data_IF_663783299562
#
_entry.id   IF_663783299562
#
_cell.length_a   1.000
_cell.length_b   1.000
_cell.length_c   1.000
_cell.angle_alpha   90.00
_cell.angle_beta   90.00
_cell.angle_gamma   90.00
#
_symmetry.space_group_name_H-M   'P 1'
#
loop_
_entity.id
_entity.type
_entity.pdbx_description
1 polymer ?
#
# COMPACT_ATOMS: atom_id res chain seq x y z
N UNK A 1 19.02 -11.06 7.91
CA UNK A 1 17.65 -10.39 7.27
C UNK A 1 17.35 -11.61 6.14
N UNK A 2 16.24 -12.38 6.72
CA UNK A 2 15.73 -13.40 5.75
C UNK A 2 14.73 -12.62 4.67
N UNK A 3 15.22 -12.84 3.30
CA UNK A 3 13.96 -12.12 2.30
C UNK A 3 13.46 -13.53 2.11
N UNK A 4 12.09 -13.20 1.49
CA UNK A 4 11.17 -14.32 1.11
C UNK A 4 10.68 -13.65 -0.10
N UNK A 5 11.04 -14.25 -0.86
CA UNK A 5 10.53 -13.83 -2.17
C UNK A 5 9.12 -14.64 -2.52
N UNK A 6 8.00 -14.31 -3.15
CA UNK A 6 7.32 -15.03 -3.73
C UNK A 6 6.34 -14.28 -4.83
N UNK A 7 6.41 -15.67 -5.77
CA UNK A 7 6.03 -15.62 -7.42
C UNK A 7 5.07 -14.74 -7.50
N UNK A 8 4.26 -14.45 -8.49
CA UNK A 8 3.11 -13.91 -8.96
C UNK A 8 2.32 -15.33 -9.01
N UNK A 9 2.57 -16.40 -9.28
CA UNK A 9 1.77 -17.59 -9.18
C UNK A 9 1.27 -18.10 -7.70
N UNK A 10 1.84 -17.19 -6.76
CA UNK A 10 1.42 -17.80 -5.32
C UNK A 10 0.64 -16.11 -4.45
N UNK A 11 0.84 -15.81 -5.28
CA UNK A 11 0.30 -14.08 -4.61
C UNK A 11 -1.10 -14.62 -3.74
N UNK A 12 -2.24 -15.37 -4.93
CA UNK A 12 -3.14 -15.68 -4.14
C UNK A 12 -3.50 -16.06 -3.15
N UNK A 13 -2.22 -17.36 -2.84
CA UNK A 13 -1.95 -17.84 -1.79
C UNK A 13 -1.30 -17.14 -0.63
N UNK A 14 -0.98 -15.66 -0.50
CA UNK A 14 -0.36 -15.12 0.35
C UNK A 14 -0.97 -15.47 1.71
N UNK A 15 -2.35 -15.11 2.21
CA UNK A 15 -2.81 -14.96 3.34
C UNK A 15 -2.65 -16.41 3.82
N UNK A 16 -2.87 -18.13 2.85
CA UNK A 16 -2.91 -18.94 3.18
C UNK A 16 -1.61 -19.85 3.38
N UNK A 17 -0.36 -19.14 2.39
CA UNK A 17 0.99 -19.75 2.50
C UNK A 17 1.57 -20.45 3.80
N UNK A 18 2.32 -21.05 4.17
CA UNK A 18 2.95 -21.53 5.44
C UNK A 18 3.86 -20.99 5.22
N UNK A 19 4.43 -19.42 5.77
CA UNK A 19 5.80 -19.28 5.34
C UNK A 19 6.59 -19.60 6.86
N UNK A 20 7.84 -20.01 6.64
CA UNK A 20 8.40 -19.87 7.94
C UNK A 20 9.09 -18.65 8.42
N UNK A 21 7.56 -18.27 8.99
CA UNK A 21 8.29 -16.73 9.51
C UNK A 21 9.27 -16.78 11.08
N UNK A 22 9.38 -18.54 11.42
CA UNK A 22 10.33 -18.73 12.89
C UNK A 22 11.57 -17.80 12.42
N UNK A 23 11.41 -17.14 13.71
CA UNK A 23 12.90 -15.57 13.89
C UNK A 23 12.85 -14.70 13.24
N UNK A 24 11.73 -14.28 12.53
CA UNK A 24 11.59 -12.82 11.75
C UNK A 24 10.86 -11.71 13.05
N UNK A 25 11.61 -10.98 12.78
CA UNK A 25 10.92 -9.91 14.06
C UNK A 25 10.34 -8.85 13.26
N UNK A 26 10.01 -8.67 12.05
CA UNK A 26 9.22 -7.84 11.32
C UNK A 26 8.69 -8.12 9.56
N UNK A 27 7.81 -8.46 9.40
CA UNK A 27 7.08 -8.48 7.84
C UNK A 27 6.54 -7.58 7.26
N UNK A 28 7.42 -7.16 6.46
CA UNK A 28 6.87 -6.00 5.49
C UNK A 28 5.93 -6.79 4.25
N UNK A 29 5.17 -5.91 3.62
CA UNK A 29 4.06 -6.13 2.74
C UNK A 29 3.59 -5.26 2.01
N UNK A 30 3.46 -5.21 0.90
CA UNK A 30 2.62 -4.38 -0.18
C UNK A 30 1.26 -4.33 -0.36
N UNK A 31 0.54 -3.55 0.10
CA UNK A 31 -0.85 -3.75 0.30
C UNK A 31 -1.46 -3.50 -1.30
N UNK A 32 -0.64 -3.07 -2.10
CA UNK A 32 -1.27 -2.84 -3.62
C UNK A 32 0.31 -2.65 -4.69
N UNK A 33 0.33 -3.47 -4.90
CA UNK A 33 1.41 -3.68 -6.29
C UNK A 33 0.69 -3.50 -7.57
N UNK A 34 1.27 -2.05 -7.75
CA UNK A 34 0.50 -1.70 -9.13
C UNK A 34 1.26 -2.50 -10.44
N UNK A 35 2.47 -2.66 -10.21
CA UNK A 35 3.45 -3.42 -11.65
C UNK A 35 2.06 -4.59 -12.16
N UNK A 36 2.16 -5.62 -10.99
CA UNK A 36 1.42 -6.72 -11.42
C UNK A 36 0.15 -7.10 -10.95
N UNK A 37 -0.65 -5.82 -10.85
CA UNK A 37 -1.89 -5.36 -10.41
C UNK A 37 -2.61 -6.32 -9.28
N UNK A 38 -1.73 -6.57 -8.15
CA UNK A 38 -2.03 -7.50 -7.12
C UNK A 38 -2.69 -6.49 -5.91
N UNK A 39 -4.12 -6.99 -5.09
CA UNK A 39 -4.20 -5.95 -4.42
C UNK A 39 -4.53 -7.05 -2.81
N UNK A 40 -3.49 -6.89 -1.85
CA UNK A 40 -3.61 -7.80 -0.69
C UNK A 40 -4.72 -7.02 0.22
N UNK A 41 -6.13 -6.97 0.50
CA UNK A 41 -6.79 -6.61 1.36
C UNK A 41 -7.07 -6.80 2.59
N UNK A 42 -7.01 -8.38 2.75
CA UNK A 42 -6.90 -9.31 3.97
C UNK A 42 -5.64 -9.82 4.77
N UNK A 43 -4.78 -8.61 4.68
CA UNK A 43 -3.11 -8.86 5.23
C UNK A 43 -3.17 -8.73 6.71
N UNK A 44 -4.55 -8.45 8.09
CA UNK A 44 -4.65 -8.51 8.70
C UNK A 44 -4.62 -10.53 9.05
N UNK A 45 -5.09 -10.86 8.25
CA UNK A 45 -5.26 -12.28 8.39
C UNK A 45 -3.90 -13.43 8.39
N UNK A 46 -3.18 -12.56 7.86
CA UNK A 46 -1.55 -12.72 8.14
C UNK A 46 -1.23 -13.38 9.07
N UNK A 47 -0.69 -14.45 9.80
CA UNK A 47 -0.47 -14.95 10.91
C UNK A 47 1.23 -14.12 11.13
N UNK A 48 1.00 -13.06 11.93
CA UNK A 48 2.84 -12.11 11.71
C UNK A 48 2.21 -11.16 13.28
N UNK A 49 2.54 -11.00 13.75
CA UNK A 49 2.69 -10.20 15.43
C UNK A 49 3.10 -8.98 15.07
N UNK A 50 3.92 -8.71 14.23
CA UNK A 50 4.97 -7.16 13.74
C UNK A 50 4.45 -7.11 12.48
N UNK A 51 3.28 -6.64 11.56
CA UNK A 51 3.01 -6.65 10.23
C UNK A 51 3.38 -4.66 9.90
N UNK A 52 4.36 -4.83 8.95
CA UNK A 52 4.55 -3.50 8.12
C UNK A 52 4.04 -3.50 6.70
N UNK A 53 3.19 -2.39 6.60
CA UNK A 53 2.24 -2.18 5.61
C UNK A 53 2.59 -1.15 4.51
N UNK A 54 2.90 -1.28 3.45
CA UNK A 54 3.09 -0.25 2.36
C UNK A 54 1.32 0.05 1.65
N UNK A 55 0.87 0.73 2.26
CA UNK A 55 0.35 1.30 1.40
C UNK A 55 0.33 2.66 0.70
N UNK A 56 1.22 3.06 0.19
CA UNK A 56 1.66 4.18 -0.74
C UNK A 56 0.56 4.15 -1.90
N UNK A 57 -0.30 3.17 -2.88
CA UNK A 57 -0.77 3.19 -3.94
C UNK A 57 -2.44 3.13 -3.55
N UNK A 58 -2.67 2.35 -2.06
CA UNK A 58 -4.39 2.39 -1.97
C UNK A 58 -5.07 3.06 -0.33
N UNK A 59 -4.06 3.71 0.11
CA UNK A 59 -4.27 4.25 1.73
C UNK A 59 -5.67 5.03 1.57
N UNK A 60 -6.18 5.01 2.38
CA UNK A 60 -7.35 5.59 2.07
C UNK A 60 -9.04 5.16 1.61
N UNK A 61 -8.16 4.05 0.44
CA UNK A 61 -9.34 4.02 -0.77
C UNK A 61 -9.92 2.49 0.28
N UNK A 62 -10.20 1.99 1.31
CA UNK A 62 -10.87 0.70 1.33
C UNK A 62 -10.46 0.56 3.22
N UNK A 63 -11.47 0.24 3.85
CA UNK A 63 -11.32 0.14 5.22
C UNK A 63 -10.46 -1.37 5.55
N UNK A 64 -9.88 -1.47 6.62
CA UNK A 64 -9.10 -2.27 7.25
C UNK A 64 -9.05 -2.58 9.05
N UNK A 65 -8.65 -3.64 9.41
CA UNK A 65 -8.86 -4.17 10.94
C UNK A 65 -6.97 -4.18 11.46
N UNK A 66 -7.46 -3.00 12.27
CA UNK A 66 -5.59 -2.77 12.71
C UNK A 66 -5.17 -4.10 13.41
N UNK A 67 -5.79 -4.92 13.43
CA UNK A 67 -5.20 -6.45 14.21
C UNK A 67 -3.87 -7.12 13.76
N UNK A 68 -2.43 -7.05 14.44
CA UNK A 68 -1.02 -7.38 14.13
C UNK A 68 -0.75 -6.54 13.41
N UNK A 69 -0.93 -5.02 12.99
CA UNK A 69 -0.37 -3.96 11.89
C UNK A 69 0.93 -2.90 13.54
N UNK A 70 2.08 -3.83 12.89
CA UNK A 70 3.35 -2.71 13.77
C UNK A 70 3.12 -1.28 13.38
N UNK A 71 2.82 -1.29 12.24
CA UNK A 71 2.69 0.56 11.01
C UNK A 71 2.01 0.13 10.09
N UNK A 72 1.94 1.10 9.30
CA UNK A 72 1.52 1.69 7.69
C UNK A 72 2.41 2.56 7.66
N UNK A 73 2.38 2.51 6.30
CA UNK A 73 3.29 3.68 5.98
C UNK A 73 2.96 3.85 4.22
N UNK A 74 2.53 4.87 4.00
CA UNK A 74 2.35 5.43 2.51
C UNK A 74 2.24 7.15 1.84
N UNK A 75 3.48 7.04 1.04
CA UNK A 75 2.97 8.69 0.16
C UNK A 75 2.02 9.16 -0.23
N UNK A 76 1.78 10.46 0.22
CA UNK A 76 0.79 10.65 -0.17
C UNK A 76 0.28 11.34 -1.51
N UNK A 77 1.09 11.30 -2.52
CA UNK A 77 1.30 11.35 -3.75
C UNK A 77 0.46 10.37 -4.75
N UNK A 78 -0.42 9.68 -4.63
CA UNK A 78 -1.44 8.79 -5.34
C UNK A 78 -2.27 9.35 -4.91
N UNK A 79 -3.10 9.19 -3.85
CA UNK A 79 -4.61 8.75 -3.06
C UNK A 79 -4.81 10.02 -1.82
N UNK A 80 -3.73 10.85 -1.20
CA UNK A 80 -4.28 11.57 -0.22
C UNK A 80 -3.53 13.21 -0.71
N UNK A 81 -2.83 13.45 -1.57
CA UNK A 81 -2.70 14.31 -2.35
C UNK A 81 -1.30 14.40 -3.14
N UNK A 82 -0.92 15.53 -2.85
CA UNK A 82 0.35 15.85 -4.20
C UNK A 82 1.97 15.12 -3.36
N UNK A 83 3.35 15.22 -3.75
CA UNK A 83 4.40 14.38 -3.39
C UNK A 83 4.63 15.48 -2.25
N UNK A 84 5.91 15.24 -1.39
CA UNK A 84 6.57 15.71 -0.36
C UNK A 84 6.10 15.40 0.92
N UNK A 85 5.12 14.68 1.43
CA UNK A 85 4.48 14.18 2.31
C UNK A 85 4.50 12.63 2.55
N UNK A 86 5.15 12.00 3.38
CA UNK A 86 4.51 10.00 4.13
C UNK A 86 4.01 10.17 4.92
N UNK A 87 3.07 9.45 4.87
CA UNK A 87 2.50 9.60 6.03
C UNK A 87 2.81 7.90 6.91
N UNK A 88 2.69 8.14 8.43
CA UNK A 88 3.23 6.53 9.05
C UNK A 88 2.08 6.66 10.04
N UNK A 89 1.68 5.27 10.09
CA UNK A 89 0.85 5.25 11.38
C UNK A 89 0.85 4.29 11.90
N UNK A 90 0.86 3.95 13.04
CA UNK A 90 1.41 2.61 13.95
C UNK A 90 0.88 2.86 15.22
N UNK A 91 1.37 1.33 16.07
CA UNK A 91 1.21 1.89 17.72
C UNK A 91 2.94 2.12 17.95
N UNK A 92 2.51 2.85 19.54
CA UNK A 92 3.92 3.82 19.94
C UNK A 92 5.18 2.70 20.12
N UNK A 93 4.78 1.86 20.71
CA UNK A 93 5.89 0.67 20.69
C UNK A 93 6.93 0.53 19.77
N UNK A 94 6.43 0.45 18.32
CA UNK A 94 7.20 -0.03 17.22
C UNK A 94 7.75 1.20 16.27
N UNK A 95 7.06 2.30 17.19
CA UNK A 95 7.72 3.96 16.63
C UNK A 95 8.88 4.27 17.49
N UNK A 96 9.42 3.64 19.01
CA UNK A 96 9.99 4.25 20.00
C UNK A 96 11.41 3.55 19.41
N UNK A 97 12.09 2.94 18.40
CA UNK A 97 13.20 2.55 17.96
C UNK A 97 14.53 3.25 18.68
N UNK A 98 15.59 2.51 19.15
CA UNK A 98 17.01 3.26 19.86
C UNK A 98 17.84 3.36 18.47
N UNK A 99 17.75 3.10 16.98
CA UNK A 99 18.43 3.89 15.93
C UNK A 99 18.69 5.60 16.42
N UNK A 100 20.28 5.44 15.86
CA UNK A 100 20.29 6.42 15.95
C UNK A 100 20.88 7.21 14.58
N UNK A 101 20.10 6.50 13.80
CA UNK A 101 19.84 7.18 12.51
C UNK A 101 19.15 8.29 12.60
N UNK A 102 19.50 9.67 12.35
CA UNK A 102 18.91 10.83 12.20
C UNK A 102 17.73 11.02 11.41
N UNK A 103 17.14 10.19 10.39
CA UNK A 103 16.22 10.16 9.28
C UNK A 103 15.35 9.08 9.17
N UNK A 104 15.78 8.02 9.78
CA UNK A 104 15.52 7.17 9.97
C UNK A 104 14.69 6.35 11.16
N UNK A 105 14.71 7.20 12.37
CA UNK A 105 14.59 7.26 13.81
C UNK A 105 13.24 8.21 13.78
N UNK A 106 12.17 7.12 13.75
CA UNK A 106 10.71 7.21 13.79
C UNK A 106 10.17 7.90 15.00
N UNK A 107 10.68 7.49 16.42
CA UNK A 107 10.96 7.93 17.63
C UNK A 107 11.26 9.51 17.80
N UNK A 108 12.16 9.80 17.37
CA UNK A 108 12.57 11.36 16.96
C UNK A 108 11.55 12.06 16.27
N UNK A 109 10.98 11.70 14.91
CA UNK A 109 9.75 12.29 14.54
C UNK A 109 8.33 12.47 15.66
N UNK A 110 8.09 11.20 16.14
CA UNK A 110 6.67 11.33 16.90
C UNK A 110 7.46 12.45 18.14
N UNK A 111 8.49 12.17 18.66
CA UNK A 111 8.78 13.36 20.19
C UNK A 111 8.51 14.82 19.49
N UNK A 112 9.15 14.93 18.27
CA UNK A 112 9.43 16.19 17.33
C UNK A 112 7.70 16.87 16.37
N UNK A 113 7.10 15.76 16.91
CA UNK A 113 5.62 16.04 16.27
C UNK A 113 5.74 16.19 14.84
N UNK A 114 6.21 15.33 14.13
CA UNK A 114 6.82 15.63 12.62
C UNK A 114 7.68 17.09 12.15
N UNK A 115 7.90 17.42 12.74
CA UNK A 115 8.56 18.82 12.90
C UNK A 115 9.92 18.39 13.48
N UNK A 116 11.17 17.74 12.84
CA UNK A 116 12.28 17.67 13.43
C UNK A 116 13.21 18.18 11.88
N UNK A 117 12.67 18.16 10.71
CA UNK A 117 13.38 18.98 9.87
C UNK A 117 11.92 20.52 9.15
N UNK A 118 12.51 21.23 8.28
CA UNK A 118 10.92 22.06 7.86
C UNK A 118 10.02 21.22 7.21
N UNK A 119 8.68 21.41 7.74
CA UNK A 119 8.11 20.47 6.92
C UNK A 119 7.53 21.44 5.46
N UNK A 120 6.91 20.76 4.63
CA UNK A 120 6.49 20.69 3.26
C UNK A 120 4.98 21.07 3.37
N UNK A 121 4.97 22.63 3.85
CA UNK A 121 3.66 23.19 4.40
C UNK A 121 2.78 23.12 3.47
N UNK A 122 3.06 23.43 1.84
CA UNK A 122 1.97 23.40 1.02
C UNK A 122 1.49 22.13 0.61
N UNK A 123 2.23 20.57 0.69
CA UNK A 123 2.28 19.65 0.60
C UNK A 123 0.86 18.82 1.73
N UNK A 124 1.11 19.53 3.21
CA UNK A 124 0.73 18.60 4.26
C UNK A 124 -0.66 19.89 4.02
N UNK A 125 -0.72 20.76 3.96
CA UNK A 125 -2.17 21.82 3.69
C UNK A 125 -2.92 21.00 2.41
N UNK A 126 -2.54 20.46 1.53
CA UNK A 126 -3.22 19.55 0.27
C UNK A 126 -3.67 18.80 1.18
N UNK A 127 -3.03 17.80 1.84
CA UNK A 127 -3.55 16.64 2.43
C UNK A 127 -4.47 16.95 3.89
N UNK A 128 -4.43 17.62 4.01
CA UNK A 128 -5.39 18.16 4.51
C UNK A 128 -6.55 18.25 4.09
N UNK A 129 -6.47 19.23 2.90
CA UNK A 129 -7.68 19.70 2.46
C UNK A 129 -8.45 18.61 1.61
N UNK A 130 -7.74 17.21 0.82
CA UNK A 130 -7.97 15.67 0.68
C UNK A 130 -8.53 15.15 1.91
N UNK A 131 -7.97 15.13 3.12
CA UNK A 131 -8.51 14.71 4.47
C UNK A 131 -10.10 15.25 4.86
N UNK A 132 -10.25 16.70 4.77
CA UNK A 132 -11.13 17.11 5.02
C UNK A 132 -12.53 16.96 4.07
N UNK A 133 -11.63 16.78 2.82
CA UNK A 133 -13.10 16.31 2.03
C UNK A 133 -13.39 14.92 1.55
N UNK A 134 -12.55 14.00 2.32
CA UNK A 134 -12.62 12.74 2.38
C UNK A 134 -13.92 12.21 3.34
N UNK A 135 -13.96 13.11 4.44
CA UNK A 135 -14.37 12.66 5.43
C UNK A 135 -15.96 13.78 5.36
N UNK A 136 -16.09 14.55 4.28
CA UNK A 136 -17.20 15.04 4.72
C UNK A 136 -18.06 14.19 3.36
N UNK A 137 -17.39 14.09 2.14
CA UNK A 137 -17.79 13.03 1.74
C UNK A 137 -18.61 11.59 2.13
N UNK A 138 -18.16 11.28 3.40
CA UNK A 138 -18.77 10.27 4.32
C UNK A 138 -17.75 9.53 4.78
N UNK A 139 -16.15 9.94 4.47
CA UNK A 139 -15.42 8.69 4.78
C UNK A 139 -14.88 7.39 3.81
N UNK A 140 -13.96 6.62 4.40
CA UNK A 140 -13.48 5.43 3.90
C UNK A 140 -14.65 4.57 2.70
N UNK A 141 -15.91 4.65 3.79
CA UNK A 141 -16.49 3.46 3.25
C UNK A 141 -16.99 4.30 2.01
N UNK A 142 -17.27 5.60 2.04
CA UNK A 142 -18.23 5.84 0.68
C UNK A 142 -16.74 5.85 -0.39
N UNK A 143 -15.33 6.00 -0.06
CA UNK A 143 -14.64 5.87 -1.30
C UNK A 143 -14.44 4.61 -2.09
N UNK A 144 -14.74 3.44 -0.61
CA UNK A 144 -14.60 1.76 -1.04
C UNK A 144 -15.79 1.73 -2.05
N UNK A 145 -17.18 2.03 -1.79
CA UNK A 145 -18.13 1.79 -2.42
C UNK A 145 -17.71 1.99 -4.15
N UNK A 146 -17.63 3.52 -3.75
CA UNK A 146 -17.23 4.23 -5.07
C UNK A 146 -16.26 3.45 -6.39
N UNK A 147 -15.15 3.18 -5.66
CA UNK A 147 -13.92 2.10 -6.25
C UNK A 147 -14.44 0.74 -6.38
N UNK A 148 -15.22 0.34 -5.99
CA UNK A 148 -15.70 -1.05 -6.41
C UNK A 148 -16.89 -1.23 -7.25
N UNK A 149 -17.57 -0.10 -7.24
CA UNK A 149 -18.88 0.29 -8.34
C UNK A 149 -17.93 0.88 -9.70
N UNK A 150 -16.66 1.45 -9.87
CA UNK A 150 -16.14 1.95 -10.88
C UNK A 150 -15.19 0.68 -11.66
N UNK A 151 -14.77 -0.05 -10.64
CA UNK A 151 -14.32 -1.00 -10.94
C UNK A 151 -14.73 -2.31 -11.97
N UNK A 152 -15.93 -2.45 -10.92
CA UNK A 152 -16.81 -3.60 -11.24
C UNK A 152 -17.37 -3.00 -12.97
N UNK A 153 -17.98 -2.04 -13.11
CA UNK A 153 -18.05 -1.53 -14.45
C UNK A 153 -17.26 -1.50 -15.51
N UNK A 154 -15.72 -1.43 -15.31
CA UNK A 154 -14.86 -1.35 -16.23
C UNK A 154 -14.36 -2.95 -16.25
N UNK A 155 -14.70 -4.00 -15.78
CA UNK A 155 -14.49 -5.58 -15.80
C UNK A 155 -15.55 -6.00 -16.45
N UNK A 156 -16.89 -5.42 -16.46
CA UNK A 156 -17.85 -6.28 -16.90
C UNK A 156 -17.89 -5.59 -18.60
N UNK A 157 -17.34 -4.25 -18.82
CA UNK A 157 -17.29 -3.76 -20.27
C UNK A 157 -16.18 -4.25 -21.02
N UNK A 158 -14.95 -4.61 -20.40
CA UNK A 158 -13.69 -5.59 -20.56
C UNK A 158 -14.28 -6.62 -20.89
N UNK A 159 -14.75 -7.66 -20.10
CA UNK A 159 -14.80 -9.38 -20.47
C UNK A 159 -16.09 -9.09 -21.64
N UNK A 160 -16.89 -7.95 -22.29
CA UNK A 160 -17.71 -7.71 -23.11
C UNK A 160 -16.83 -7.96 -24.49
N UNK A 161 -15.45 -7.67 -24.35
CA UNK A 161 -14.71 -7.38 -25.42
C UNK A 161 -13.54 -8.35 -25.42
N UNK A 162 -14.10 -9.75 -24.86
CA UNK A 162 -13.14 -10.80 -25.11
C UNK A 162 -11.71 -11.12 -25.87
N UNK A 163 -12.28 -10.74 -27.31
CA UNK A 163 -11.26 -11.02 -27.73
C UNK A 163 -10.64 -9.82 -28.59
N UNK A 164 -10.77 -8.66 -27.89
CA UNK A 164 -9.70 -7.53 -28.03
C UNK A 164 -8.37 -7.59 -27.06
N UNK A 165 -9.17 -7.90 -25.87
CA UNK A 165 -7.94 -8.24 -24.62
C UNK A 165 -6.91 -9.38 -24.67
N UNK A 166 -7.44 -10.28 -25.69
CA UNK A 166 -6.18 -11.21 -25.73
C UNK A 166 -5.67 -10.82 -26.42
N UNK A 167 -5.85 -10.01 -27.39
CA UNK A 167 -5.19 -9.41 -27.86
C UNK A 167 -3.74 -8.44 -27.90
N UNK A 168 -4.01 -8.04 -26.51
CA UNK A 168 -3.32 -6.80 -25.86
C UNK A 168 -2.41 -7.92 -24.88
N UNK A 169 -2.54 -8.77 -24.68
CA UNK A 169 -1.58 -9.97 -23.45
C UNK A 169 -0.43 -10.05 -24.34
N UNK A 170 -0.78 -10.55 -25.47
CA UNK A 170 0.14 -10.88 -26.35
C UNK A 170 0.98 -9.86 -26.89
N UNK A 171 0.43 -8.77 -27.15
CA UNK A 171 1.21 -7.55 -27.40
C UNK A 171 2.21 -6.94 -26.60
N UNK A 172 1.98 -7.47 -25.04
CA UNK A 172 2.91 -6.88 -24.32
C UNK A 172 3.91 -7.89 -23.98
N UNK A 173 3.40 -9.57 -24.24
CA UNK A 173 4.59 -10.39 -24.48
C UNK A 173 5.63 -10.32 -25.86
N UNK A 174 5.63 -9.43 -26.64
CA UNK A 174 6.19 -9.72 -28.53
C UNK A 174 7.18 -8.74 -27.57
N UNK A 175 7.33 -7.36 -26.86
CA UNK A 175 8.19 -6.76 -26.81
C UNK A 175 9.04 -7.01 -26.13
N UNK A 176 9.24 -8.48 -25.22
CA UNK A 176 10.08 -8.89 -24.94
C UNK A 176 10.88 -9.84 -25.91
N UNK A 177 10.29 -9.94 -27.22
CA UNK A 177 11.04 -10.88 -28.32
C UNK A 177 11.75 -9.93 -29.60
N UNK A 178 11.49 -8.81 -29.34
CA UNK A 178 12.37 -7.90 -30.47
C UNK A 178 13.43 -7.39 -30.58
N UNK A 179 14.28 -7.76 -29.83
CA UNK A 179 15.65 -7.71 -29.22
C UNK A 179 16.88 -8.49 -30.09
N UNK A 180 16.41 -9.37 -31.49
CA UNK A 180 17.98 -9.36 -32.06
C UNK A 180 17.65 -9.31 -33.52
N UNK A 181 18.25 -8.44 -34.07
CA UNK A 181 18.49 -8.72 -35.55
C UNK A 181 19.82 -7.52 -35.63
#
# INVERSE_FOLDING_TARGET
TKIIEVSENEIENYVQSPWDLEGVDYLHLTSNETINGVQLREFNKVQHDSLLIDMSSDIGSYSFEWDNLAYIYAGAQKNMGIPGVSICIGDEKYLNSEDNSRYLNLGQLVEKKSLLNTPPTFSIYVLKLVTDWMIAMGGIKHFEEKSIRQSSRLYEQLESYEDCLLYTSDAADDEGRGGRG
#
